data_IF_889014356882
#
_entry.id   IF_889014356882
#
_cell.length_a   1.000
_cell.length_b   1.000
_cell.length_c   1.000
_cell.angle_alpha   90.00
_cell.angle_beta   90.00
_cell.angle_gamma   90.00
#
_symmetry.space_group_name_H-M   'P 1'
#
loop_
_entity.id
_entity.type
_entity.pdbx_description
1 polymer ?
#
# COMPACT_ATOMS: atom_id res chain seq x y z
N UNK A 1 -10.90 11.58 -11.95
CA UNK A 1 -10.75 11.15 -10.46
C UNK A 1 -9.30 11.99 -9.58
N UNK A 2 -8.14 11.57 -10.22
CA UNK A 2 -6.69 11.84 -9.54
C UNK A 2 -6.58 13.59 -9.55
N UNK A 3 -7.12 14.20 -10.96
CA UNK A 3 -6.78 15.14 -11.52
C UNK A 3 -8.11 16.35 -10.36
N UNK A 4 -9.02 15.81 -10.22
CA UNK A 4 -10.47 16.29 -9.28
C UNK A 4 -9.58 16.40 -7.86
N UNK A 5 -9.08 15.29 -7.73
CA UNK A 5 -8.79 15.74 -5.80
C UNK A 5 -7.02 15.37 -5.54
N UNK A 6 -6.77 16.42 -6.56
CA UNK A 6 -4.84 16.82 -6.74
C UNK A 6 -4.47 16.10 -6.26
N UNK A 7 -4.46 14.84 -7.20
CA UNK A 7 -3.40 13.45 -6.84
C UNK A 7 -3.84 12.77 -5.40
N UNK A 8 -4.71 13.20 -4.74
CA UNK A 8 -5.33 12.29 -3.36
C UNK A 8 -6.24 11.52 -3.80
N UNK A 9 -6.60 10.53 -4.86
CA UNK A 9 -7.89 9.89 -4.93
C UNK A 9 -7.93 9.00 -3.90
N UNK A 10 -9.56 8.49 -3.89
CA UNK A 10 -9.79 7.83 -2.57
C UNK A 10 -10.92 6.59 -2.84
N UNK A 11 -11.18 6.38 -4.42
CA UNK A 11 -11.10 5.35 -5.15
C UNK A 11 -9.96 4.84 -5.88
N UNK A 12 -9.54 3.75 -5.56
CA UNK A 12 -8.49 2.97 -6.39
C UNK A 12 -8.51 1.55 -6.56
N UNK A 13 -7.84 1.71 -8.23
CA UNK A 13 -8.01 0.62 -8.76
C UNK A 13 -7.14 -0.61 -8.98
N UNK A 14 -7.18 -1.64 -8.45
CA UNK A 14 -6.57 -2.44 -8.03
C UNK A 14 -6.61 -3.68 -9.14
N UNK A 15 -5.45 -4.02 -9.93
CA UNK A 15 -5.44 -4.90 -10.74
C UNK A 15 -3.65 -5.94 -10.86
N UNK A 16 -4.24 -6.67 -11.60
CA UNK A 16 -3.12 -8.04 -11.83
C UNK A 16 -2.17 -7.29 -13.02
N UNK A 17 -2.74 -6.09 -13.97
CA UNK A 17 -2.24 -6.05 -15.27
C UNK A 17 -2.51 -6.22 -16.16
N UNK A 18 -3.58 -7.39 -16.24
CA UNK A 18 -4.04 -7.60 -17.26
C UNK A 18 -5.66 -7.34 -18.10
N UNK A 19 -5.93 -7.12 -18.81
CA UNK A 19 -6.85 -6.43 -19.45
C UNK A 19 -8.25 -7.40 -18.92
N UNK A 20 -7.78 -8.66 -19.43
CA UNK A 20 -8.39 -9.85 -18.77
C UNK A 20 -8.84 -10.61 -17.65
N UNK A 21 -7.77 -9.85 -16.76
CA UNK A 21 -7.29 -10.39 -15.48
C UNK A 21 -8.32 -10.40 -14.36
N UNK A 22 -7.64 -10.14 -13.21
CA UNK A 22 -8.37 -9.54 -12.01
C UNK A 22 -8.53 -7.84 -11.57
N UNK A 23 -9.25 -7.78 -11.24
CA UNK A 23 -9.42 -5.95 -11.49
C UNK A 23 -10.57 -5.83 -10.03
N UNK A 24 -10.43 -4.57 -9.31
CA UNK A 24 -11.11 -4.39 -8.30
C UNK A 24 -11.19 -2.61 -7.74
N UNK A 25 -12.20 -2.44 -7.91
CA UNK A 25 -12.47 -0.88 -7.07
C UNK A 25 -12.51 -0.87 -6.02
N UNK A 26 -11.88 -0.45 -5.23
CA UNK A 26 -11.97 -0.13 -3.37
C UNK A 26 -12.00 1.42 -3.29
N UNK A 27 -12.39 1.66 -2.18
CA UNK A 27 -12.84 2.55 -1.50
C UNK A 27 -11.82 2.85 -0.20
N UNK A 28 -10.66 3.37 -0.26
CA UNK A 28 -9.92 3.37 0.76
C UNK A 28 -10.04 3.80 1.65
N UNK A 29 -11.42 5.01 1.72
CA UNK A 29 -11.75 5.15 3.35
C UNK A 29 -12.20 3.97 3.72
N UNK A 30 -12.99 2.83 3.21
CA UNK A 30 -13.02 1.27 3.85
C UNK A 30 -12.30 0.34 3.95
N UNK A 31 -11.00 0.75 3.26
CA UNK A 31 -10.04 -0.43 3.09
C UNK A 31 -9.18 -0.16 4.36
N UNK A 32 -9.51 -0.96 5.54
CA UNK A 32 -9.06 -1.51 6.60
C UNK A 32 -8.12 -2.84 5.92
N UNK A 33 -7.29 -3.39 7.70
CA UNK A 33 -6.85 -4.72 7.34
C UNK A 33 -7.70 -5.85 7.16
N UNK A 34 -8.97 -6.08 7.62
CA UNK A 34 -9.68 -6.91 7.39
C UNK A 34 -10.65 -7.16 5.68
N UNK A 35 -10.50 -5.76 5.39
CA UNK A 35 -11.16 -5.89 4.12
C UNK A 35 -10.34 -5.74 2.88
N UNK A 36 -9.00 -5.31 3.12
CA UNK A 36 -8.20 -5.77 2.62
C UNK A 36 -7.21 -7.38 2.88
N UNK A 37 -7.90 -7.84 3.96
CA UNK A 37 -7.71 -9.77 3.86
C UNK A 37 -8.74 -10.25 3.14
N UNK A 38 -9.90 -9.96 2.84
CA UNK A 38 -11.27 -10.63 2.10
C UNK A 38 -10.65 -9.69 0.70
N UNK A 39 -9.94 -8.93 0.41
CA UNK A 39 -9.51 -8.87 -1.25
C UNK A 39 -8.88 -9.41 -1.46
N UNK A 40 -7.56 -10.14 -0.73
CA UNK A 40 -6.45 -10.58 -1.03
C UNK A 40 -6.69 -12.21 -1.00
N UNK A 41 -7.68 -12.85 -0.02
CA UNK A 41 -7.98 -14.10 0.52
C UNK A 41 -9.31 -14.97 -0.29
N UNK A 42 -10.09 -14.04 -0.50
CA UNK A 42 -11.34 -13.90 -0.37
C UNK A 42 -11.38 -13.76 -2.29
N UNK A 43 -11.89 -12.41 -2.46
CA UNK A 43 -11.77 -12.23 -4.08
C UNK A 43 -10.95 -12.37 -4.84
N UNK A 44 -9.61 -12.38 -4.17
CA UNK A 44 -8.53 -12.85 -5.25
C UNK A 44 -8.05 -14.05 -5.30
N UNK A 45 -8.63 -14.95 -4.17
CA UNK A 45 -7.95 -16.37 -3.62
C UNK A 45 -9.15 -17.34 -4.69
N UNK A 46 -10.57 -16.32 -4.99
CA UNK A 46 -11.73 -17.44 -5.78
C UNK A 46 -11.53 -17.07 -7.16
N UNK A 47 -10.67 -16.30 -7.83
CA UNK A 47 -10.10 -15.86 -9.31
C UNK A 47 -8.72 -16.90 -9.31
N UNK A 48 -7.90 -16.76 -8.33
CA UNK A 48 -6.82 -17.89 -8.24
C UNK A 48 -7.15 -18.84 -8.96
N UNK A 49 -8.28 -19.24 -8.30
CA UNK A 49 -8.54 -21.00 -8.09
C UNK A 49 -9.51 -21.09 -9.29
N UNK A 50 -10.02 -19.92 -9.84
CA UNK A 50 -11.09 -20.09 -11.40
C UNK A 50 -9.71 -20.69 -12.16
N UNK A 51 -8.90 -19.94 -12.30
CA UNK A 51 -7.85 -20.18 -13.10
C UNK A 51 -6.94 -20.88 -13.29
N UNK A 52 -6.64 -21.61 -12.29
CA UNK A 52 -6.32 -23.11 -11.75
C UNK A 52 -7.14 -24.07 -12.37
N UNK A 53 -8.46 -24.31 -12.49
CA UNK A 53 -9.13 -25.41 -13.21
C UNK A 53 -9.34 -24.66 -14.57
N UNK A 54 -9.03 -23.57 -15.09
CA UNK A 54 -9.16 -22.89 -16.44
C UNK A 54 -7.57 -23.83 -16.75
N UNK A 55 -6.50 -23.52 -16.14
CA UNK A 55 -5.52 -24.29 -16.78
C UNK A 55 -5.30 -26.20 -16.67
N UNK A 56 -6.08 -26.34 -15.94
CA UNK A 56 -6.35 -27.59 -16.06
C UNK A 56 -7.17 -27.91 -16.85
N UNK A 57 -8.71 -27.41 -17.50
CA UNK A 57 -9.11 -27.84 -18.80
C UNK A 57 -8.39 -27.40 -19.68
N UNK A 58 -7.52 -26.89 -19.77
CA UNK A 58 -6.69 -26.56 -21.50
C UNK A 58 -7.05 -25.31 -21.59
N UNK A 59 -7.98 -24.26 -20.75
CA UNK A 59 -8.05 -23.09 -21.30
C UNK A 59 -7.24 -21.88 -21.82
N UNK A 60 -7.16 -21.46 -23.33
CA UNK A 60 -6.01 -20.53 -23.55
C UNK A 60 -5.95 -19.30 -22.87
N UNK A 61 -4.61 -19.28 -22.45
CA UNK A 61 -4.23 -17.90 -21.68
C UNK A 61 -4.39 -17.88 -19.79
N UNK A 62 -5.15 -19.05 -19.60
CA UNK A 62 -5.23 -19.41 -18.37
C UNK A 62 -4.09 -19.43 -17.57
N UNK A 63 -3.17 -19.68 -17.91
CA UNK A 63 -1.61 -19.82 -17.35
C UNK A 63 -1.18 -18.64 -16.90
N UNK A 64 -0.94 -17.63 -17.94
CA UNK A 64 -1.01 -16.21 -17.97
C UNK A 64 -1.39 -15.42 -17.06
N UNK A 65 -2.68 -15.66 -16.77
CA UNK A 65 -4.03 -14.65 -16.17
C UNK A 65 -3.83 -15.68 -14.21
N UNK A 66 -3.19 -16.64 -14.16
CA UNK A 66 -3.14 -17.03 -13.16
C UNK A 66 -1.83 -16.65 -12.18
N UNK A 67 -0.75 -16.88 -12.99
CA UNK A 67 0.54 -16.05 -12.75
C UNK A 67 0.31 -14.97 -12.43
N UNK A 68 -0.54 -13.93 -13.23
CA UNK A 68 -0.66 -12.57 -13.05
C UNK A 68 -1.22 -12.19 -11.49
N UNK A 69 -2.39 -13.35 -11.23
CA UNK A 69 -3.01 -13.21 -10.52
C UNK A 69 -2.55 -13.30 -9.11
N UNK A 70 -1.23 -14.52 -9.07
CA UNK A 70 -0.58 -14.51 -7.76
C UNK A 70 0.64 -13.75 -7.82
N UNK A 71 0.88 -12.75 -8.79
CA UNK A 71 1.84 -12.15 -8.52
C UNK A 71 1.00 -11.01 -8.11
N UNK A 72 0.26 -10.52 -8.33
CA UNK A 72 -0.80 -9.65 -7.65
C UNK A 72 -1.16 -9.90 -5.63
N UNK A 73 -1.39 -10.79 -5.69
CA UNK A 73 -1.81 -11.50 -4.45
C UNK A 73 -0.30 -11.39 -3.59
N UNK A 74 0.94 -12.05 -4.47
CA UNK A 74 2.26 -11.89 -3.39
C UNK A 74 2.52 -10.50 -2.79
N UNK A 75 2.59 -9.59 -3.86
CA UNK A 75 2.10 -7.95 -3.77
C UNK A 75 1.19 -7.44 -2.68
N UNK A 76 0.12 -7.70 -2.79
CA UNK A 76 -0.78 -7.17 -1.72
C UNK A 76 -1.10 -7.72 -0.19
N UNK A 77 -0.06 -8.72 -0.28
CA UNK A 77 0.43 -9.60 1.49
C UNK A 77 1.79 -8.59 1.75
N UNK A 78 2.57 -8.01 0.96
CA UNK A 78 3.77 -7.29 1.24
C UNK A 78 2.97 -5.78 1.82
N UNK A 79 1.72 -5.35 1.34
CA UNK A 79 1.44 -4.45 1.67
C UNK A 79 0.97 -4.61 3.32
N UNK A 80 0.03 -5.72 3.47
CA UNK A 80 -0.59 -6.42 4.20
C UNK A 80 -0.02 -6.39 5.52
N UNK A 81 1.62 -7.02 5.11
CA UNK A 81 2.47 -7.37 6.31
C UNK A 81 2.81 -5.62 6.61
N UNK A 82 3.27 -4.87 5.48
CA UNK A 82 3.67 -3.48 5.83
C UNK A 82 5.23 -3.75 6.61
N UNK A 83 5.89 -4.81 6.04
CA UNK A 83 7.38 -4.42 6.04
C UNK A 83 8.17 -3.95 5.25
N UNK A 84 9.55 -2.83 5.30
CA UNK A 84 10.13 -1.77 4.42
C UNK A 84 10.07 -2.71 3.05
N UNK A 85 9.91 -2.17 2.25
CA UNK A 85 9.20 -0.49 1.71
C UNK A 85 8.20 -0.33 1.49
N UNK A 86 7.20 -1.43 1.73
CA UNK A 86 5.73 -1.13 2.17
C UNK A 86 5.16 -0.91 3.42
N UNK A 87 6.01 -0.06 4.25
CA UNK A 87 5.33 0.29 5.58
C UNK A 87 5.11 1.97 5.43
N UNK A 88 3.94 2.19 6.52
CA UNK A 88 3.46 3.60 6.14
C UNK A 88 4.30 4.37 6.85
N UNK A 89 5.20 5.32 6.59
CA UNK A 89 5.93 6.24 7.36
C UNK A 89 4.82 7.25 7.97
N UNK A 90 5.17 7.53 9.01
CA UNK A 90 3.89 9.18 9.18
C UNK A 90 4.92 10.25 10.35
N UNK A 91 5.66 11.05 9.45
CA UNK A 91 6.54 12.27 10.25
C UNK A 91 5.74 12.78 11.67
N UNK A 92 4.98 12.99 11.86
CA UNK A 92 4.37 13.72 12.42
C UNK A 92 4.12 12.84 13.91
N UNK A 93 4.65 11.40 14.01
CA UNK A 93 3.78 10.33 14.84
C UNK A 93 5.40 9.50 15.32
N UNK A 94 5.63 9.95 16.63
CA UNK A 94 6.50 9.11 17.22
C UNK A 94 6.44 7.40 16.82
N UNK A 95 7.66 6.82 17.05
CA UNK A 95 8.16 5.53 16.58
C UNK A 95 6.52 4.55 17.30
N UNK A 96 6.23 4.26 18.18
CA UNK A 96 5.51 3.84 18.92
C UNK A 96 3.81 4.16 18.46
N UNK A 97 3.61 5.54 17.86
CA UNK A 97 2.34 5.03 17.04
C UNK A 97 2.30 5.18 15.56
N UNK A 98 3.63 5.13 15.23
CA UNK A 98 3.85 4.54 13.69
C UNK A 98 2.75 3.18 12.92
N UNK A 99 2.00 3.61 12.04
CA UNK A 99 1.48 2.25 11.57
C UNK A 99 2.10 0.75 11.19
N UNK A 100 1.76 -0.05 11.62
CA UNK A 100 2.30 -1.46 11.65
C UNK A 100 1.19 -2.54 10.57
N UNK A 101 1.81 -2.97 9.41
CA UNK A 101 1.38 -3.44 8.31
C UNK A 101 -0.14 -2.48 7.54
N UNK A 102 -1.10 -3.44 7.42
CA UNK A 102 -2.19 -2.18 6.49
C UNK A 102 -3.23 -1.97 7.76
N UNK A 103 -2.47 -0.61 8.37
CA UNK A 103 -3.71 -0.09 9.43
C UNK A 103 -3.42 1.35 9.07
N UNK A 104 -3.92 1.87 8.31
CA UNK A 104 -3.68 3.54 7.96
C UNK A 104 -4.60 4.10 8.85
N UNK A 105 -4.32 5.25 9.72
CA UNK A 105 -5.16 6.53 10.28
C UNK A 105 -5.31 7.68 9.27
N UNK A 106 -6.45 7.39 8.85
CA UNK A 106 -7.03 7.95 7.86
C UNK A 106 -7.08 9.69 8.03
N UNK A 107 -6.57 10.16 8.85
CA UNK A 107 -6.48 11.81 9.14
C UNK A 107 -4.89 12.21 9.12
N UNK A 108 -4.01 10.67 8.76
CA UNK A 108 -2.70 10.97 8.20
C UNK A 108 -2.90 11.64 6.54
N UNK A 109 -3.94 11.53 5.98
CA UNK A 109 -4.19 11.94 4.73
C UNK A 109 -3.72 10.91 3.73
N UNK A 110 -3.77 10.82 2.07
CA UNK A 110 -4.24 9.52 1.52
C UNK A 110 -2.77 9.52 1.01
N UNK A 111 -1.74 10.39 0.76
CA UNK A 111 -0.18 10.73 0.96
C UNK A 111 0.40 10.18 1.09
N UNK A 112 0.04 9.84 1.93
CA UNK A 112 1.51 9.01 2.68
C UNK A 112 0.43 7.34 2.74
N UNK A 113 -0.55 7.29 2.71
CA UNK A 113 -1.27 5.58 2.85
C UNK A 113 -1.33 5.23 1.67
N UNK A 114 -1.32 5.57 0.56
CA UNK A 114 -0.93 5.43 -1.00
C UNK A 114 0.51 4.63 -1.34
N UNK A 115 1.14 5.38 -0.02
CA UNK A 115 3.02 4.69 -0.87
C UNK A 115 2.94 3.76 -0.77
N UNK A 116 2.70 2.56 0.03
CA UNK A 116 2.88 1.27 0.03
C UNK A 116 2.18 0.60 -1.17
N UNK A 117 0.97 1.17 -2.12
CA UNK A 117 0.56 0.92 -2.96
C UNK A 117 0.94 0.94 -4.22
N UNK A 118 1.72 2.41 -4.23
CA UNK A 118 2.54 3.17 -5.39
C UNK A 118 3.84 2.42 -5.54
N UNK A 119 4.41 1.81 -4.43
CA UNK A 119 5.89 1.23 -4.36
C UNK A 119 5.77 -0.62 -4.39
N UNK A 120 4.09 -1.47 -4.66
CA UNK A 120 3.43 -2.68 -4.79
C UNK A 120 3.40 -2.50 -6.39
N UNK A 121 3.43 -1.51 -7.05
CA UNK A 121 2.50 -1.13 -8.23
C UNK A 121 1.82 -1.94 -8.47
N UNK A 122 0.72 -2.37 -7.78
CA UNK A 122 -0.65 -2.66 -7.77
C UNK A 122 -2.13 -2.01 -8.43
N UNK A 123 -1.52 -0.67 -8.17
CA UNK A 123 -2.56 0.10 -8.79
C UNK A 123 -2.49 0.44 -10.20
N UNK A 124 -3.36 0.69 -10.87
CA UNK A 124 -3.75 0.42 -12.26
C UNK A 124 -2.85 1.47 -13.01
N UNK A 125 -3.62 2.71 -11.99
CA UNK A 125 -2.69 3.98 -12.78
C UNK A 125 -1.47 4.72 -11.45
N UNK A 126 -0.55 4.07 -11.30
CA UNK A 126 0.64 4.02 -10.16
C UNK A 126 2.22 5.07 -11.06
N UNK A 127 1.57 5.50 -11.95
CA UNK A 127 2.81 6.57 -12.11
C UNK A 127 2.14 8.45 -12.21
N UNK A 128 3.41 9.13 -12.42
CA UNK A 128 2.43 10.45 -12.97
C UNK A 128 1.99 10.19 -14.99
N UNK A 129 1.68 11.30 -15.72
CA UNK A 129 0.71 12.17 -14.46
C UNK A 129 -0.46 12.57 -13.55
N UNK A 130 -0.79 10.84 -14.08
CA UNK A 130 -1.82 10.48 -13.51
C UNK A 130 -2.27 10.34 -11.32
N UNK A 131 -1.06 10.23 -11.44
CA UNK A 131 -0.47 9.78 -10.05
C UNK A 131 0.77 10.58 -9.33
N UNK A 132 0.79 11.51 -9.62
CA UNK A 132 1.72 12.42 -9.19
C UNK A 132 2.33 13.26 -7.85
N UNK A 133 2.38 11.54 -7.27
CA UNK A 133 2.92 11.70 -5.64
C UNK A 133 4.32 11.60 -5.45
N UNK A 134 4.67 12.06 -4.80
CA UNK A 134 5.93 12.40 -4.06
C UNK A 134 6.67 12.27 -2.80
N UNK A 135 7.54 11.66 -2.20
CA UNK A 135 7.54 11.53 -0.88
C UNK A 135 8.87 11.98 -0.57
N UNK A 136 9.41 12.82 -0.96
CA UNK A 136 10.93 13.34 -1.04
C UNK A 136 10.53 14.87 -0.03
N UNK A 137 11.76 15.30 0.23
CA UNK A 137 12.26 16.70 1.40
C UNK A 137 10.74 17.47 1.06
N UNK A 138 10.16 17.65 1.75
CA UNK A 138 8.93 18.82 2.01
C UNK A 138 9.54 20.42 2.20
N UNK A 139 8.73 21.00 1.76
CA UNK A 139 9.00 22.66 2.08
C UNK A 139 8.97 23.08 3.67
N UNK A 140 9.89 23.89 4.26
CA UNK A 140 9.89 24.41 5.64
C UNK A 140 10.70 23.42 6.81
N UNK A 141 10.45 23.82 7.66
CA UNK A 141 11.08 22.83 8.51
C UNK A 141 9.70 22.16 10.28
N UNK A 142 10.69 21.41 10.67
CA UNK A 142 9.72 20.88 11.57
C UNK A 142 10.38 21.72 13.19
N UNK A 143 9.37 21.68 14.10
CA UNK A 143 9.86 21.97 15.55
C UNK A 143 10.66 21.01 16.33
N UNK A 144 10.99 21.55 17.29
CA UNK A 144 12.28 21.19 17.75
C UNK A 144 11.58 19.33 18.71
N UNK A 145 10.23 19.90 18.98
CA UNK A 145 9.05 18.64 19.98
C UNK A 145 8.91 18.39 18.76
N UNK A 146 9.06 17.86 17.92
CA UNK A 146 8.68 16.89 16.58
C UNK A 146 9.33 15.69 16.39
N UNK A 147 9.15 14.30 16.97
CA UNK A 147 9.70 13.21 16.86
C UNK A 147 10.49 12.90 16.19
N UNK A 148 10.42 13.21 14.78
CA UNK A 148 11.78 12.74 13.93
C UNK A 148 12.61 13.76 13.65
N UNK A 149 12.75 15.07 14.89
CA UNK A 149 13.89 16.25 14.50
C UNK A 149 15.03 16.20 14.96
N UNK A 150 15.35 15.58 15.91
CA UNK A 150 16.78 14.87 16.08
C UNK A 150 17.50 14.37 15.52
N UNK A 151 16.49 13.15 14.30
CA UNK A 151 16.70 12.47 13.32
C UNK A 151 17.26 12.87 11.93
N UNK A 152 16.31 14.17 12.01
CA UNK A 152 16.62 14.63 10.53
C UNK A 152 17.16 15.99 10.58
N UNK A 153 17.42 16.46 11.50
CA UNK A 153 17.96 18.10 11.99
C UNK A 153 17.04 19.39 11.91
N UNK A 154 15.82 18.93 12.25
CA UNK A 154 14.50 19.53 11.50
C UNK A 154 13.92 19.54 10.33
N UNK A 155 14.71 19.00 9.29
CA UNK A 155 14.10 18.74 7.83
C UNK A 155 12.53 17.50 8.24
N UNK A 156 12.12 18.18 6.88
CA UNK A 156 10.72 17.90 6.99
C UNK A 156 10.97 15.68 5.57
N UNK A 157 11.63 15.27 5.99
CA UNK A 157 11.54 13.88 5.11
C UNK A 157 10.57 13.04 5.82
N UNK A 158 9.92 12.86 4.30
CA UNK A 158 9.21 11.57 4.65
C UNK A 158 9.73 10.29 3.43
N UNK A 159 10.62 10.48 2.54
CA UNK A 159 10.92 9.15 1.65
C UNK A 159 11.76 8.56 3.23
N UNK A 160 10.84 7.93 4.20
CA UNK A 160 11.77 7.19 5.06
C UNK A 160 11.04 6.02 5.63
N UNK A 161 11.75 4.85 6.00
CA UNK A 161 10.77 3.60 6.04
C UNK A 161 11.65 3.23 7.21
N UNK A 162 10.32 2.28 8.16
CA UNK A 162 10.53 1.63 9.20
C UNK A 162 10.19 0.67 9.63
N UNK A 163 11.10 -0.36 9.86
CA UNK A 163 10.44 -2.25 10.38
C UNK A 163 9.50 -1.88 10.67
N UNK A 164 9.11 -3.70 10.68
CA UNK A 164 7.87 -4.13 11.16
C UNK A 164 8.48 -4.57 12.94
N UNK A 165 9.65 -4.75 13.23
CA UNK A 165 10.59 -5.03 14.09
C UNK A 165 10.42 -3.85 15.20
N UNK A 166 11.06 -2.52 14.35
CA UNK A 166 11.25 -1.48 15.31
C UNK A 166 10.11 -0.97 15.90
N UNK A 167 8.84 -1.08 15.15
CA UNK A 167 7.24 -0.64 15.92
C UNK A 167 6.92 -1.30 16.67
N UNK A 168 6.71 -2.43 16.59
CA UNK A 168 6.64 -3.75 17.45
C UNK A 168 7.60 -3.12 19.03
N UNK A 169 8.76 -3.22 18.69
CA UNK A 169 9.57 -3.18 20.10
C UNK A 169 9.58 -1.57 20.78
N UNK A 170 8.89 -0.86 20.02
CA UNK A 170 8.64 0.46 20.53
C UNK A 170 7.21 0.69 21.68
N UNK A 171 6.28 -0.03 20.79
CA UNK A 171 5.07 -0.29 21.68
C UNK A 171 5.00 -1.24 22.56
N UNK A 172 6.32 -1.93 22.87
CA UNK A 172 6.54 -2.80 24.12
C UNK A 172 6.02 -3.80 23.74
N UNK A 173 5.45 -4.16 22.49
CA UNK A 173 5.38 -5.82 22.02
C UNK A 173 5.90 -7.04 21.51
N UNK A 174 6.31 -8.16 22.22
CA UNK A 174 7.06 -8.98 21.08
C UNK A 174 6.98 -9.17 20.19
N UNK A 175 7.76 -9.76 19.34
CA UNK A 175 7.62 -10.55 17.77
C UNK A 175 6.91 -11.42 17.84
#
# INVERSE_FOLDING_TARGET
HCKLFQHRPFIWHIWDGLKDGFGALVNYHQLDRKTLETLIYTYLGDWIGLQERAVNDGTDGAQIRLTAAQDLKRRLELILEGEQPYDIFVRWKPLEQQPIGWEPDLNDGVRLNIRPWMTAGVLRHNKGPKLNIKWGKDRGKDVESAPWFGVFGGERINDWHLTVGEKMRARGRKE
#
